data_IF_164361284018
#
_entry.id   IF_164361284018
#
_cell.length_a   1.000
_cell.length_b   1.000
_cell.length_c   1.000
_cell.angle_alpha   90.00
_cell.angle_beta   90.00
_cell.angle_gamma   90.00
#
_symmetry.space_group_name_H-M   'P 1'
#
loop_
_entity.id
_entity.type
_entity.pdbx_description
1 polymer ?
#
# COMPACT_ATOMS: atom_id res chain seq x y z
N UNK A 1 13.82 -32.77 -17.87
CA UNK A 1 15.52 -31.66 -17.85
C UNK A 1 15.99 -30.70 -17.28
N UNK A 2 16.55 -30.64 -16.11
CA UNK A 2 16.91 -29.73 -14.58
C UNK A 2 18.45 -29.37 -15.06
N UNK A 3 18.84 -28.40 -14.96
CA UNK A 3 20.17 -27.77 -14.92
C UNK A 3 21.35 -28.49 -14.03
N UNK A 4 22.45 -27.34 -13.79
CA UNK A 4 23.16 -27.85 -12.70
C UNK A 4 22.95 -27.40 -11.65
N UNK A 5 22.26 -26.51 -11.56
CA UNK A 5 21.51 -26.24 -10.41
C UNK A 5 19.90 -26.69 -10.02
N UNK A 6 19.46 -27.72 -11.22
CA UNK A 6 18.00 -28.01 -10.56
C UNK A 6 17.05 -27.36 -10.94
N UNK A 7 17.09 -26.27 -11.50
CA UNK A 7 15.98 -25.38 -12.01
C UNK A 7 15.91 -26.34 -13.38
N UNK A 8 14.24 -26.09 -13.81
CA UNK A 8 13.79 -26.92 -14.77
C UNK A 8 14.39 -25.82 -16.46
N UNK A 9 14.88 -27.03 -16.92
CA UNK A 9 15.37 -26.47 -18.48
C UNK A 9 14.08 -26.00 -19.50
N UNK A 10 13.46 -25.50 -19.83
CA UNK A 10 12.85 -25.20 -20.57
C UNK A 10 13.37 -25.63 -22.02
N UNK A 11 12.68 -26.35 -22.95
CA UNK A 11 12.95 -27.10 -24.00
C UNK A 11 12.80 -25.80 -25.15
N UNK A 12 12.19 -24.44 -24.69
CA UNK A 12 12.22 -23.61 -26.15
C UNK A 12 12.86 -22.59 -26.55
N UNK A 13 14.10 -22.78 -25.69
CA UNK A 13 15.35 -22.11 -26.10
C UNK A 13 16.35 -22.99 -26.39
N UNK A 14 17.04 -22.28 -27.83
CA UNK A 14 17.95 -23.44 -28.82
C UNK A 14 18.99 -23.12 -27.85
N UNK A 15 19.20 -22.02 -26.74
CA UNK A 15 20.49 -21.67 -25.79
C UNK A 15 20.54 -22.25 -24.54
N UNK A 16 19.78 -23.22 -24.01
CA UNK A 16 19.38 -23.98 -22.62
C UNK A 16 19.48 -22.44 -21.56
N UNK A 17 19.20 -21.50 -21.98
CA UNK A 17 18.88 -19.96 -21.19
C UNK A 17 17.68 -20.14 -20.23
N UNK A 18 18.08 -20.34 -18.49
CA UNK A 18 16.86 -20.24 -17.76
C UNK A 18 16.50 -19.17 -17.71
N UNK A 19 15.12 -18.63 -18.02
CA UNK A 19 14.81 -17.49 -18.75
C UNK A 19 13.59 -17.26 -16.85
N UNK A 20 13.76 -16.05 -16.51
CA UNK A 20 13.28 -15.58 -15.26
C UNK A 20 11.97 -15.79 -15.40
N UNK A 21 10.72 -16.02 -13.98
CA UNK A 21 9.69 -15.91 -14.53
C UNK A 21 9.30 -14.59 -14.94
N UNK A 22 8.31 -14.48 -15.21
CA UNK A 22 7.68 -13.36 -16.56
C UNK A 22 6.39 -12.91 -15.64
N UNK A 23 6.12 -11.79 -14.94
CA UNK A 23 4.84 -11.64 -13.84
C UNK A 23 3.85 -11.60 -15.19
N UNK A 24 3.03 -12.09 -14.07
CA UNK A 24 2.08 -11.87 -14.85
C UNK A 24 1.21 -10.89 -15.55
N UNK A 25 0.42 -10.52 -16.62
CA UNK A 25 0.12 -9.27 -16.45
C UNK A 25 -1.29 -9.37 -15.80
N UNK A 26 -1.78 -7.85 -15.80
CA UNK A 26 -3.44 -7.78 -15.51
C UNK A 26 -4.63 -8.16 -16.61
N UNK A 27 -5.33 -9.56 -15.49
CA UNK A 27 -6.53 -9.70 -16.91
C UNK A 27 -7.37 -8.87 -17.35
N UNK A 28 -7.62 -9.06 -18.64
CA UNK A 28 -8.43 -8.38 -19.50
C UNK A 28 -9.92 -8.11 -18.38
N UNK A 29 -10.36 -9.38 -18.10
CA UNK A 29 -11.47 -8.97 -17.19
C UNK A 29 -11.83 -8.40 -16.02
N UNK A 30 -10.86 -8.41 -15.15
CA UNK A 30 -9.97 -7.04 -14.06
C UNK A 30 -10.44 -5.99 -14.65
N UNK A 31 -9.14 -5.26 -15.86
CA UNK A 31 -9.27 -4.10 -16.00
C UNK A 31 -10.62 -3.65 -16.51
N UNK A 32 -11.40 -4.65 -17.03
CA UNK A 32 -12.82 -3.61 -17.80
C UNK A 32 -13.76 -3.90 -16.44
N UNK A 33 -14.07 -4.54 -15.59
CA UNK A 33 -14.85 -4.31 -14.27
C UNK A 33 -14.07 -2.85 -13.49
N UNK A 34 -12.83 -2.51 -13.50
CA UNK A 34 -12.60 -1.40 -12.70
C UNK A 34 -12.65 0.03 -14.16
N UNK A 35 -13.01 -0.17 -15.34
CA UNK A 35 -13.22 0.74 -15.98
C UNK A 35 -14.72 0.98 -16.09
N UNK A 36 -15.86 -0.06 -15.94
CA UNK A 36 -17.28 -0.44 -15.22
C UNK A 36 -17.01 1.27 -14.07
N UNK A 37 -16.10 0.66 -12.86
CA UNK A 37 -16.60 0.94 -11.86
C UNK A 37 -16.24 2.46 -11.73
N UNK A 38 -15.12 2.29 -11.97
CA UNK A 38 -14.10 4.01 -11.57
C UNK A 38 -13.97 4.82 -13.36
N UNK A 39 -14.51 4.48 -14.20
CA UNK A 39 -15.02 5.42 -15.00
C UNK A 39 -16.26 5.30 -15.88
N UNK A 40 -16.90 4.84 -14.91
CA UNK A 40 -18.17 4.55 -15.24
C UNK A 40 -18.65 3.62 -17.20
N UNK A 41 -17.64 3.36 -17.30
CA UNK A 41 -17.97 2.24 -18.56
C UNK A 41 -17.11 3.24 -19.67
N UNK A 42 -17.14 4.67 -19.58
CA UNK A 42 -16.18 5.51 -20.00
C UNK A 42 -15.09 4.90 -20.89
N UNK A 43 -14.59 5.21 -22.31
CA UNK A 43 -13.53 5.35 -23.04
C UNK A 43 -12.43 5.94 -22.42
N UNK A 44 -12.65 6.90 -21.56
CA UNK A 44 -11.90 8.08 -21.74
C UNK A 44 -11.85 8.27 -19.99
N UNK A 45 -10.96 8.30 -19.24
CA UNK A 45 -11.06 8.53 -17.73
C UNK A 45 -9.10 9.46 -17.35
N UNK A 46 -9.21 9.23 -15.70
CA UNK A 46 -8.23 10.05 -15.57
C UNK A 46 -7.53 8.66 -14.74
N UNK A 47 -6.11 9.40 -14.78
CA UNK A 47 -5.25 8.13 -14.39
C UNK A 47 -5.74 8.23 -11.94
N UNK A 48 -5.77 7.45 -11.13
CA UNK A 48 -5.82 7.49 -10.46
C UNK A 48 -4.71 8.31 -9.61
N UNK A 49 -3.14 7.86 -9.87
CA UNK A 49 -1.88 8.81 -8.95
C UNK A 49 -2.02 10.24 -9.57
N UNK A 50 -1.71 10.48 -10.74
CA UNK A 50 -1.12 11.65 -11.23
C UNK A 50 -2.70 12.22 -11.65
N UNK A 51 -3.64 11.99 -12.19
CA UNK A 51 -4.85 12.78 -13.05
C UNK A 51 -4.65 12.89 -14.16
N UNK A 52 -3.80 12.86 -14.69
CA UNK A 52 -3.86 12.91 -16.37
C UNK A 52 -4.93 12.27 -16.86
N UNK A 53 -5.87 12.78 -18.32
CA UNK A 53 -6.66 12.16 -18.93
C UNK A 53 -5.95 11.25 -19.58
N UNK A 54 -6.48 9.67 -19.68
CA UNK A 54 -5.90 8.38 -20.42
C UNK A 54 -6.97 7.92 -21.34
N UNK A 55 -7.12 7.45 -22.65
CA UNK A 55 -7.39 6.63 -23.17
C UNK A 55 -7.72 5.12 -22.38
N UNK A 56 -8.60 4.39 -22.76
CA UNK A 56 -8.82 2.66 -22.20
C UNK A 56 -7.67 2.00 -22.70
N UNK A 57 -6.83 2.31 -24.34
CA UNK A 57 -5.59 1.58 -24.77
C UNK A 57 -4.17 2.01 -23.75
N UNK A 58 -4.27 3.18 -23.23
CA UNK A 58 -3.24 3.41 -22.62
C UNK A 58 -3.10 3.02 -21.23
N UNK A 59 -4.03 2.08 -20.77
CA UNK A 59 -4.09 2.41 -19.12
C UNK A 59 -3.86 1.03 -18.76
N UNK A 60 -2.81 1.05 -17.74
CA UNK A 60 -2.17 -0.05 -16.59
C UNK A 60 -3.35 -0.25 -15.27
N UNK A 61 -3.01 -1.45 -14.96
CA UNK A 61 -3.56 -1.77 -13.59
C UNK A 61 -2.48 -2.00 -12.90
N UNK A 62 -2.94 -0.74 -11.78
CA UNK A 62 -2.12 -0.38 -10.83
C UNK A 62 -2.20 -1.31 -9.33
N UNK A 63 -1.22 -1.71 -8.63
CA UNK A 63 -1.72 -2.29 -7.37
C UNK A 63 -1.38 -1.83 -6.07
N UNK A 64 -2.35 -1.57 -5.32
CA UNK A 64 -2.94 -0.81 -3.94
C UNK A 64 -1.50 -1.69 -3.37
N UNK A 65 -1.36 -2.75 -2.96
CA UNK A 65 -0.70 -3.29 -2.33
C UNK A 65 -0.03 -4.45 -3.17
N UNK A 66 1.28 -3.38 -3.43
CA UNK A 66 2.18 -4.64 -3.76
C UNK A 66 2.93 -5.77 -3.57
N UNK A 67 2.85 -7.30 -4.66
CA UNK A 67 2.87 -8.23 -4.56
C UNK A 67 1.85 -8.98 -4.52
N UNK A 68 0.63 -8.23 -4.11
CA UNK A 68 -0.94 -9.14 -4.18
C UNK A 68 -1.76 -9.59 -5.21
N UNK A 69 -2.59 -10.42 -5.26
CA UNK A 69 -3.26 -10.81 -6.56
C UNK A 69 -4.06 -9.59 -6.97
N UNK A 70 -3.84 -9.30 -8.60
CA UNK A 70 -5.23 -8.62 -9.15
C UNK A 70 -6.57 -9.00 -8.58
N UNK A 71 -6.61 -7.88 -8.12
CA UNK A 71 -8.99 -8.28 -7.38
C UNK A 71 -9.00 -6.44 -7.80
N UNK A 72 -10.15 -6.55 -7.66
CA UNK A 72 -11.05 -4.94 -8.21
C UNK A 72 -10.56 -3.94 -6.74
N UNK A 73 -10.80 -4.13 -5.36
CA UNK A 73 -10.57 -3.77 -4.28
C UNK A 73 -8.93 -3.30 -4.38
N UNK A 74 -7.91 -4.48 -4.67
CA UNK A 74 -6.48 -4.35 -4.96
C UNK A 74 -5.83 -3.59 -5.65
N UNK A 75 -6.69 -3.32 -6.75
CA UNK A 75 -6.64 -2.78 -8.15
C UNK A 75 -7.07 -1.30 -8.82
N UNK A 76 -6.13 -0.03 -9.10
CA UNK A 76 -6.25 0.95 -9.73
C UNK A 76 -5.78 0.68 -11.60
N UNK A 77 -6.94 2.04 -12.17
CA UNK A 77 -6.80 1.97 -13.42
C UNK A 77 -5.47 3.40 -13.21
N UNK A 78 -4.30 3.48 -14.09
CA UNK A 78 -2.95 4.36 -13.62
C UNK A 78 -2.49 4.25 -15.05
N UNK A 79 -1.92 5.53 -15.29
CA UNK A 79 -0.97 5.31 -16.47
C UNK A 79 0.16 4.46 -16.60
N UNK A 80 0.73 4.07 -17.62
CA UNK A 80 2.03 3.53 -17.85
C UNK A 80 3.23 4.10 -17.21
N UNK A 81 3.30 5.30 -17.16
CA UNK A 81 4.34 6.42 -16.38
C UNK A 81 4.47 5.58 -14.68
N UNK A 82 3.12 6.07 -14.48
CA UNK A 82 2.74 6.19 -13.17
C UNK A 82 3.10 4.43 -12.33
N UNK A 83 2.87 3.50 -13.44
CA UNK A 83 2.80 2.07 -12.84
C UNK A 83 4.76 1.54 -13.11
N UNK A 84 5.31 2.42 -14.21
CA UNK A 84 6.64 2.36 -14.37
C UNK A 84 7.45 2.95 -13.14
N UNK A 85 6.84 3.69 -12.95
CA UNK A 85 7.72 4.81 -11.56
C UNK A 85 7.39 4.12 -10.53
N UNK A 86 6.26 3.48 -9.85
CA UNK A 86 5.85 2.91 -8.46
C UNK A 86 7.02 1.40 -8.80
N UNK A 87 6.66 0.77 -9.96
CA UNK A 87 7.41 -0.46 -9.59
C UNK A 87 7.62 -1.52 -8.53
N UNK A 88 7.69 -1.80 -7.86
CA UNK A 88 7.09 -2.96 -6.51
C UNK A 88 6.74 -2.06 -5.39
N UNK A 89 6.71 -0.78 -5.93
CA UNK A 89 6.06 0.11 -3.93
C UNK A 89 4.73 -0.26 -4.33
N UNK A 90 4.08 0.11 -2.89
CA UNK A 90 2.65 0.04 -2.29
C UNK A 90 2.13 1.33 -3.32
N UNK A 91 1.06 1.54 -3.99
CA UNK A 91 0.59 2.78 -4.88
C UNK A 91 0.19 3.89 -3.46
N UNK A 92 0.16 3.87 -2.40
CA UNK A 92 -0.74 4.93 -1.46
C UNK A 92 1.12 5.86 -1.55
N UNK A 93 2.00 4.99 -0.98
CA UNK A 93 3.17 5.79 -0.61
C UNK A 93 4.06 5.99 -2.05
N UNK A 94 3.87 5.66 -2.78
CA UNK A 94 4.05 6.59 -4.02
C UNK A 94 3.40 7.85 -4.62
N UNK A 95 2.17 7.72 -4.29
CA UNK A 95 1.28 8.73 -4.46
C UNK A 95 1.44 10.13 -3.48
N UNK A 96 1.80 9.12 -2.29
CA UNK A 96 1.96 10.57 -1.03
C UNK A 96 3.22 10.82 -1.56
N UNK A 97 4.58 9.96 -1.98
CA UNK A 97 6.01 10.82 -2.29
C UNK A 97 5.66 11.83 -3.64
N UNK A 98 5.08 11.29 -4.66
CA UNK A 98 5.16 12.39 -5.86
C UNK A 98 3.47 13.10 -6.28
N UNK A 99 2.65 12.92 -5.66
CA UNK A 99 1.55 13.47 -5.71
C UNK A 99 0.79 13.43 -4.53
N UNK A 100 1.04 14.39 -3.23
CA UNK A 100 0.91 14.73 -1.84
C UNK A 100 -0.40 15.69 -1.93
N UNK A 101 -0.66 16.28 -2.96
CA UNK A 101 -2.30 16.87 -2.90
C UNK A 101 -3.34 16.26 -3.55
N UNK A 102 -2.89 15.20 -4.39
CA UNK A 102 -3.66 14.07 -5.09
C UNK A 102 -4.19 13.06 -3.61
N UNK A 103 -2.66 12.70 -3.18
CA UNK A 103 -3.29 11.88 -1.95
C UNK A 103 -3.82 12.26 -0.78
N UNK A 104 -3.92 13.59 -0.37
CA UNK A 104 -4.53 13.72 0.93
C UNK A 104 -6.31 14.08 0.58
N UNK A 105 -6.19 14.23 -0.78
CA UNK A 105 -7.86 14.46 -1.17
C UNK A 105 -8.84 12.70 -1.75
N UNK A 106 -7.73 11.48 -1.74
CA UNK A 106 -8.30 10.45 -2.01
C UNK A 106 -7.94 10.20 -0.42
N UNK A 107 -6.91 9.97 0.50
CA UNK A 107 -6.68 9.42 1.78
C UNK A 107 -7.13 10.38 2.88
N UNK A 108 -8.19 10.73 2.98
CA UNK A 108 -7.66 12.56 4.17
C UNK A 108 -7.87 11.77 5.27
N UNK A 109 -8.22 10.21 5.89
CA UNK A 109 -8.43 10.03 7.24
C UNK A 109 -6.93 9.48 7.75
N UNK A 110 -6.36 8.90 6.50
CA UNK A 110 -4.52 8.51 6.88
C UNK A 110 -3.74 9.77 6.54
N UNK A 111 -4.21 10.51 5.77
CA UNK A 111 -3.22 12.08 6.01
C UNK A 111 -3.01 12.45 7.75
N UNK A 112 -4.33 12.30 8.18
CA UNK A 112 -4.59 13.37 9.84
C UNK A 112 -3.73 12.31 10.67
N UNK A 113 -3.82 11.14 10.55
CA UNK A 113 -3.09 10.33 11.10
C UNK A 113 -1.57 10.87 11.49
N UNK A 114 -1.06 11.21 10.62
CA UNK A 114 0.54 11.46 10.46
C UNK A 114 1.07 12.84 10.56
N UNK A 115 0.02 13.59 11.32
CA UNK A 115 0.71 14.78 12.42
C UNK A 115 1.53 13.97 13.64
N UNK A 116 1.74 15.13 14.18
CA UNK A 116 2.88 14.72 15.25
C UNK A 116 2.77 14.43 16.51
N UNK A 117 2.27 13.14 16.81
CA UNK A 117 1.97 12.35 17.90
C UNK A 117 2.11 13.52 19.14
N UNK A 118 1.80 14.49 19.60
CA UNK A 118 2.15 14.82 21.07
C UNK A 118 2.11 13.51 21.67
N UNK A 119 3.50 13.09 21.79
CA UNK A 119 3.51 11.93 23.20
C UNK A 119 3.30 13.05 24.44
N UNK A 120 2.03 12.65 24.99
CA UNK A 120 1.76 12.47 26.73
C UNK A 120 3.21 12.67 27.16
N UNK A 121 3.39 13.64 27.76
CA UNK A 121 4.60 13.24 29.10
C UNK A 121 3.52 12.73 29.91
N UNK A 122 4.24 12.14 30.24
CA UNK A 122 3.65 11.21 31.89
C UNK A 122 4.13 12.00 32.63
N UNK A 123 2.70 12.26 33.29
CA UNK A 123 3.13 13.43 34.81
C UNK A 123 3.73 12.52 35.63
N UNK A 124 4.97 13.06 35.85
CA UNK A 124 5.40 12.92 36.88
C UNK A 124 5.06 13.17 38.48
N UNK A 125 4.24 12.47 38.59
CA UNK A 125 3.74 12.54 40.29
C UNK A 125 5.03 13.29 41.26
N UNK A 126 4.63 14.28 41.00
CA UNK A 126 5.23 14.36 42.59
C UNK A 126 5.34 13.43 43.95
N UNK A 127 5.69 13.03 44.35
CA UNK A 127 5.15 12.75 46.00
C UNK A 127 5.65 14.01 46.50
N UNK A 128 4.26 14.38 47.41
CA UNK A 128 4.30 15.37 48.60
C UNK A 128 4.86 15.00 49.68
N UNK A 129 5.52 15.60 50.44
CA UNK A 129 5.38 14.65 52.10
C UNK A 129 4.71 14.36 53.07
N UNK A 130 3.68 14.92 52.52
CA UNK A 130 2.06 15.06 52.99
C UNK A 130 1.05 13.69 53.02
N UNK A 131 1.83 13.08 52.30
CA UNK A 131 0.48 11.63 51.76
C UNK A 131 1.22 10.33 53.03
N UNK A 132 1.83 11.06 53.77
CA UNK A 132 2.64 9.67 54.80
C UNK A 132 1.30 10.25 56.16
N UNK A 133 0.13 9.61 55.89
CA UNK A 133 -0.67 9.62 57.29
C UNK A 133 -0.94 8.44 57.81
N UNK A 134 -0.22 8.53 58.84
CA UNK A 134 -0.63 7.35 59.83
C UNK A 134 -1.12 5.75 59.78
N UNK A 135 -0.52 5.03 59.58
CA UNK A 135 -0.60 3.41 60.06
C UNK A 135 -1.40 3.52 60.87
N UNK A 136 -2.49 3.02 61.19
CA UNK A 136 -3.13 2.48 62.89
C UNK A 136 -2.61 1.22 63.42
N UNK A 137 -2.08 1.25 64.41
CA UNK A 137 -1.51 -0.10 64.88
C UNK A 137 -2.69 -0.81 65.20
N UNK A 138 -3.01 -1.97 65.33
CA UNK A 138 -4.00 -2.56 65.74
C UNK A 138 -3.85 -2.96 67.52
N UNK A 139 -4.53 -2.63 68.40
CA UNK A 139 -4.74 -2.73 69.65
C UNK A 139 -4.76 -4.49 70.07
N UNK A 140 -3.32 -4.72 70.47
CA UNK A 140 -3.34 -6.22 70.86
C UNK A 140 -4.24 -6.55 72.15
N UNK A 141 -5.11 -6.94 72.04
CA UNK A 141 -5.61 -7.60 73.35
C UNK A 141 -5.22 -8.72 74.15
N UNK A 142 -4.87 -8.73 75.38
CA UNK A 142 -4.04 -9.69 76.32
C UNK A 142 -4.76 -10.74 76.63
#
# INVERSE_FOLDING_TARGET
MRDIFGNPIRKDTFWGGVSKPTKKPCPKTIRDQLRVKWWKGKYEGSCFCCGRRISYEHIECGRIKAGGKYSVPNTRLICKTCNRGMGKQNLKIYMRRNYPERYEKYFPREAQKSGPQKRKRKRIIQWTPLDIQQVKLPKFRI
#
